data_IF_549364467415
#
_entry.id   IF_549364467415
#
_cell.length_a   1.000
_cell.length_b   1.000
_cell.length_c   1.000
_cell.angle_alpha   90.00
_cell.angle_beta   90.00
_cell.angle_gamma   90.00
#
_symmetry.space_group_name_H-M   'P 1'
#
loop_
_entity.id
_entity.type
_entity.pdbx_description
1 polymer ?
#
# COMPACT_ATOMS: atom_id res chain seq x y z
N UNK A 1 -4.16 22.91 19.86
CA UNK A 1 -3.89 22.65 18.37
C UNK A 1 -4.21 21.54 18.42
N UNK A 2 -5.73 20.89 17.21
CA UNK A 2 -6.11 19.98 17.74
C UNK A 2 -6.01 18.97 16.70
N UNK A 3 -5.59 17.36 17.61
CA UNK A 3 -5.17 16.33 16.91
C UNK A 3 -5.87 15.96 15.16
N UNK A 4 -5.16 15.74 14.15
CA UNK A 4 -6.11 15.44 13.32
C UNK A 4 -6.34 13.93 13.05
N UNK A 5 -7.04 13.62 14.08
CA UNK A 5 -7.80 12.26 13.88
C UNK A 5 -8.60 12.00 12.89
N UNK A 6 -8.57 12.19 11.61
CA UNK A 6 -9.16 12.23 10.33
C UNK A 6 -8.56 11.93 9.29
N UNK A 7 -7.76 11.30 9.27
CA UNK A 7 -7.11 10.78 7.88
C UNK A 7 -7.97 9.53 7.35
N UNK A 8 -8.87 9.15 7.97
CA UNK A 8 -9.86 7.73 7.46
C UNK A 8 -10.67 8.62 6.26
N UNK A 9 -11.12 9.66 6.61
CA UNK A 9 -11.89 10.13 5.63
C UNK A 9 -11.38 10.93 4.26
N UNK A 10 -11.91 10.93 3.05
CA UNK A 10 -11.59 11.85 1.94
C UNK A 10 -11.70 12.97 2.21
N UNK A 11 -12.55 13.51 3.50
CA UNK A 11 -12.24 15.49 3.65
C UNK A 11 -11.02 15.25 4.14
N UNK A 12 -10.75 14.73 5.11
CA UNK A 12 -8.76 14.17 5.84
C UNK A 12 -8.26 14.13 5.29
N UNK A 13 -8.05 13.53 4.23
CA UNK A 13 -7.08 12.90 3.39
C UNK A 13 -7.01 14.25 2.29
N UNK A 14 -8.03 14.87 2.09
CA UNK A 14 -7.19 16.38 1.33
C UNK A 14 -7.28 17.21 2.54
N UNK A 15 -7.36 17.69 3.49
CA UNK A 15 -6.96 18.72 4.34
C UNK A 15 -5.19 18.15 4.69
N UNK A 16 -4.98 16.80 4.71
CA UNK A 16 -3.95 16.53 5.12
C UNK A 16 -2.85 16.57 3.25
N UNK A 17 -3.47 16.57 2.45
CA UNK A 17 -2.99 16.68 1.40
C UNK A 17 -2.39 18.06 1.37
N UNK A 18 -3.58 19.30 1.75
CA UNK A 18 -3.63 20.67 1.71
C UNK A 18 -2.74 21.02 2.40
N UNK A 19 -2.03 20.56 3.55
CA UNK A 19 -1.22 21.06 4.72
C UNK A 19 -0.31 20.91 4.32
N UNK A 20 0.26 19.32 3.50
CA UNK A 20 1.50 18.77 3.20
C UNK A 20 2.01 19.28 2.13
N UNK A 21 1.36 19.72 1.32
CA UNK A 21 1.93 20.00 -0.11
C UNK A 21 2.19 21.56 -0.15
N UNK A 22 0.66 22.40 0.56
CA UNK A 22 0.53 23.47 0.37
C UNK A 22 0.48 24.42 1.55
N UNK A 23 1.03 23.97 2.65
CA UNK A 23 0.81 24.58 3.78
C UNK A 23 -0.76 24.95 4.37
N UNK A 24 -1.58 25.62 4.04
CA UNK A 24 -3.08 25.42 3.91
C UNK A 24 -3.57 25.33 2.85
N UNK A 25 -5.20 25.10 3.83
CA UNK A 25 -6.20 24.63 2.60
C UNK A 25 -6.23 26.24 1.75
N UNK A 26 -6.56 27.21 2.11
CA UNK A 26 -6.25 28.81 1.13
C UNK A 26 -5.33 28.40 0.20
N UNK A 27 -4.13 28.04 0.38
CA UNK A 27 -3.23 28.10 -0.64
C UNK A 27 -3.40 27.16 -1.37
N UNK A 28 -4.13 25.99 -1.15
CA UNK A 28 -5.07 25.10 -2.47
C UNK A 28 -5.54 25.38 -3.14
N UNK A 29 -6.46 26.35 -2.52
CA UNK A 29 -8.06 26.61 -3.09
C UNK A 29 -7.48 27.74 -4.21
N UNK A 30 -5.99 29.02 -3.82
CA UNK A 30 -5.78 29.77 -5.08
C UNK A 30 -5.19 28.69 -6.04
N UNK A 31 -4.02 28.04 -5.72
CA UNK A 31 -3.67 26.77 -6.95
C UNK A 31 -4.51 25.98 -7.67
N UNK A 32 -5.86 25.58 -7.05
CA UNK A 32 -6.42 25.58 -8.00
C UNK A 32 -7.38 26.25 -8.71
N UNK A 33 -7.37 27.27 -8.59
CA UNK A 33 -8.10 28.76 -8.97
C UNK A 33 -9.27 28.24 -8.84
N UNK A 34 -10.15 27.78 -7.87
CA UNK A 34 -11.23 27.72 -6.88
C UNK A 34 -11.37 28.76 -5.81
N UNK A 35 -12.22 29.07 -5.67
CA UNK A 35 -13.10 30.03 -3.79
C UNK A 35 -12.32 28.86 -3.26
N UNK A 36 -11.93 29.32 -1.82
CA UNK A 36 -12.12 28.97 -0.78
C UNK A 36 -13.54 28.21 0.15
N UNK A 37 -14.62 29.18 -0.34
CA UNK A 37 -15.80 28.34 -0.42
C UNK A 37 -16.51 26.68 -0.65
N UNK A 38 -15.81 27.04 -2.05
CA UNK A 38 -15.89 25.14 -2.59
C UNK A 38 -14.88 24.48 -2.49
N UNK A 39 -13.93 24.64 -2.14
CA UNK A 39 -13.10 23.95 -1.82
C UNK A 39 -13.46 23.22 -0.18
N UNK A 40 -14.02 24.18 0.85
CA UNK A 40 -14.64 23.95 2.17
C UNK A 40 -15.90 22.99 1.75
N UNK A 41 -16.65 22.58 0.82
CA UNK A 41 -17.42 21.77 0.45
C UNK A 41 -16.88 20.09 0.69
N UNK A 42 -15.50 19.93 0.31
CA UNK A 42 -14.64 18.90 0.41
C UNK A 42 -13.69 18.80 1.68
N UNK A 43 -13.81 19.55 1.99
CA UNK A 43 -12.66 19.52 3.12
C UNK A 43 -13.50 19.48 4.44
N UNK A 44 -14.77 19.66 4.34
CA UNK A 44 -15.58 19.28 5.65
C UNK A 44 -16.53 18.16 5.26
N UNK A 45 -16.10 17.52 4.19
CA UNK A 45 -17.27 16.52 3.42
C UNK A 45 -18.40 16.43 3.65
N UNK A 46 -19.09 17.63 3.53
CA UNK A 46 -20.33 17.65 2.47
C UNK A 46 -20.36 17.17 0.91
N UNK A 47 -19.57 17.29 0.49
CA UNK A 47 -19.02 16.71 -1.01
C UNK A 47 -17.95 16.09 -1.11
N UNK A 48 -18.10 14.91 -2.44
CA UNK A 48 -17.12 13.98 -2.69
C UNK A 48 -16.51 14.80 -4.18
N UNK A 49 -15.41 14.67 -4.15
CA UNK A 49 -15.23 15.40 -5.21
C UNK A 49 -15.57 14.71 -6.52
N UNK A 50 -16.55 15.31 -7.48
CA UNK A 50 -16.22 14.51 -9.14
C UNK A 50 -15.31 14.55 -9.56
N UNK A 51 -15.43 13.96 -10.99
CA UNK A 51 -14.41 13.82 -11.72
C UNK A 51 -13.78 15.31 -12.64
N UNK A 52 -14.07 16.31 -12.42
CA UNK A 52 -13.75 17.65 -12.83
C UNK A 52 -12.56 18.20 -11.58
N UNK A 53 -13.33 17.91 -10.29
CA UNK A 53 -12.17 18.19 -9.06
C UNK A 53 -11.22 17.07 -8.96
N UNK A 54 -11.47 16.46 -9.05
CA UNK A 54 -10.24 15.12 -8.98
C UNK A 54 -9.50 15.41 -10.16
N UNK A 55 -9.46 15.64 -11.77
CA UNK A 55 -9.12 15.80 -12.49
C UNK A 55 -7.77 17.34 -12.08
N UNK A 56 -8.43 18.39 -11.47
CA UNK A 56 -7.63 19.89 -10.93
C UNK A 56 -6.33 19.01 -9.68
N UNK A 57 -6.89 18.19 -8.94
CA UNK A 57 -6.34 17.47 -7.92
C UNK A 57 -5.51 16.69 -8.49
N UNK A 58 -5.36 15.96 -9.52
CA UNK A 58 -4.72 14.90 -10.26
C UNK A 58 -3.27 15.76 -10.95
N UNK A 59 -3.93 17.26 -11.42
CA UNK A 59 -2.65 17.79 -12.18
C UNK A 59 -2.15 18.38 -11.33
N UNK A 60 -2.69 18.88 -9.90
CA UNK A 60 -1.74 19.49 -8.67
C UNK A 60 -0.86 18.32 -7.92
N UNK A 61 -0.85 16.93 -8.73
CA UNK A 61 -0.07 15.77 -8.08
C UNK A 61 -0.75 15.21 -6.50
N UNK A 62 -2.27 15.05 -6.70
CA UNK A 62 -2.65 14.10 -5.86
C UNK A 62 -3.08 13.32 -6.40
N UNK A 63 -2.73 11.71 -5.35
CA UNK A 63 -3.13 10.73 -5.80
C UNK A 63 -4.55 10.55 -5.37
N UNK A 64 -5.38 10.64 -6.70
CA UNK A 64 -6.97 10.53 -6.43
C UNK A 64 -7.41 8.91 -5.51
N UNK A 65 -6.61 8.21 -6.18
CA UNK A 65 -6.92 6.80 -5.69
C UNK A 65 -6.54 7.03 -4.12
N UNK A 66 -6.16 6.91 -3.46
CA UNK A 66 -5.40 6.95 -2.15
C UNK A 66 -6.36 8.26 -1.65
N UNK A 67 -6.80 9.03 -2.35
CA UNK A 67 -7.87 10.48 -1.54
C UNK A 67 -9.31 10.13 -1.38
N UNK A 68 -9.59 8.84 -2.29
CA UNK A 68 -11.27 8.69 -2.38
C UNK A 68 -11.08 7.46 -1.07
N UNK A 69 -10.13 6.30 -1.67
CA UNK A 69 -10.22 5.09 -1.33
C UNK A 69 -9.13 4.89 0.30
N UNK A 70 -8.30 5.63 0.45
CA UNK A 70 -7.32 5.98 1.51
C UNK A 70 -6.20 4.91 1.06
N UNK A 71 -6.58 3.83 0.14
CA UNK A 71 -5.55 3.01 -0.38
C UNK A 71 -4.50 3.53 -1.33
N UNK A 72 -3.25 3.57 -1.61
CA UNK A 72 -2.23 3.97 -2.35
C UNK A 72 -1.81 2.78 -3.43
N UNK A 73 -1.65 2.56 -4.23
CA UNK A 73 -0.86 1.41 -5.59
C UNK A 73 -0.12 1.23 -4.72
N UNK A 74 1.03 2.02 -3.87
CA UNK A 74 2.52 1.90 -3.33
C UNK A 74 2.37 1.28 -1.77
N UNK A 75 0.73 1.40 -0.93
CA UNK A 75 0.32 0.96 0.34
C UNK A 75 0.18 -0.87 -0.57
N UNK A 76 -0.53 -0.87 -1.48
CA UNK A 76 -1.24 -2.50 -1.33
C UNK A 76 0.40 -3.10 -2.10
N UNK A 77 1.09 -2.34 -2.58
CA UNK A 77 2.39 -3.42 -3.47
C UNK A 77 3.03 -3.13 -2.26
N UNK A 78 3.25 -2.75 -0.80
CA UNK A 78 3.77 -2.83 0.57
C UNK A 78 3.31 -3.93 1.11
N UNK A 79 1.97 -4.16 0.97
CA UNK A 79 1.65 -5.25 1.36
C UNK A 79 1.91 -6.40 0.55
N UNK A 80 1.58 -6.46 -0.91
CA UNK A 80 1.96 -7.57 -1.41
C UNK A 80 3.04 -7.86 -1.33
N UNK A 81 4.11 -7.01 -0.84
CA UNK A 81 6.02 -7.28 -0.72
C UNK A 81 6.15 -8.55 0.16
N UNK A 82 5.11 -7.97 1.70
CA UNK A 82 5.52 -8.61 2.75
C UNK A 82 4.50 -9.84 2.77
N UNK A 83 4.06 -9.97 2.07
CA UNK A 83 3.04 -11.44 2.08
C UNK A 83 3.92 -12.54 1.08
N UNK A 84 4.21 -11.97 0.15
CA UNK A 84 5.26 -12.66 -0.55
C UNK A 84 6.60 -13.40 -0.16
N UNK A 85 6.85 -11.93 0.96
CA UNK A 85 8.23 -12.26 1.44
C UNK A 85 8.41 -13.55 2.57
N UNK A 86 6.68 -13.83 3.10
CA UNK A 86 6.64 -15.00 3.97
C UNK A 86 6.30 -16.42 3.26
N UNK A 87 5.80 -15.96 2.40
CA UNK A 87 5.64 -17.05 1.14
C UNK A 87 6.70 -17.79 0.81
N UNK A 88 8.03 -16.72 0.83
CA UNK A 88 8.96 -17.06 0.27
C UNK A 88 9.93 -17.82 1.08
N UNK A 89 9.88 -17.20 2.65
CA UNK A 89 10.10 -17.76 3.64
C UNK A 89 10.15 -19.48 3.81
N UNK A 90 8.52 -19.37 3.91
CA UNK A 90 7.73 -20.75 3.94
C UNK A 90 8.58 -21.98 3.07
N UNK A 91 8.80 -21.19 1.65
CA UNK A 91 8.68 -22.43 0.38
C UNK A 91 10.18 -22.67 0.95
N UNK A 92 11.43 -21.52 0.96
CA UNK A 92 12.32 -21.98 1.05
C UNK A 92 12.85 -23.27 2.15
N UNK A 93 12.06 -22.74 3.11
CA UNK A 93 12.01 -24.30 4.58
C UNK A 93 12.02 -25.25 3.97
N UNK A 94 10.47 -25.35 3.03
CA UNK A 94 9.87 -26.66 2.79
C UNK A 94 10.95 -27.25 1.46
N UNK A 95 11.97 -26.11 0.78
CA UNK A 95 12.37 -27.28 -0.06
C UNK A 95 13.49 -27.58 0.67
N UNK A 96 14.38 -26.73 1.63
CA UNK A 96 15.48 -27.45 2.30
C UNK A 96 14.90 -28.71 2.82
N UNK A 97 13.66 -28.56 3.38
CA UNK A 97 13.51 -30.47 4.16
C UNK A 97 13.33 -31.35 2.93
N UNK A 98 13.06 -30.63 1.93
CA UNK A 98 12.70 -31.71 0.85
C UNK A 98 14.25 -32.56 0.17
N UNK A 99 15.41 -30.91 -0.08
CA UNK A 99 16.49 -31.96 0.05
C UNK A 99 17.18 -32.63 1.01
N UNK A 100 16.78 -32.65 2.38
CA UNK A 100 17.32 -33.82 3.18
C UNK A 100 16.64 -34.80 2.98
N UNK A 101 15.39 -34.61 3.11
CA UNK A 101 14.70 -36.15 2.66
C UNK A 101 15.39 -37.04 1.52
N UNK A 102 15.55 -36.26 0.51
CA UNK A 102 16.36 -36.63 -1.17
C UNK A 102 17.66 -37.29 -0.48
N UNK A 103 18.40 -36.43 0.21
CA UNK A 103 19.98 -37.26 0.63
C UNK A 103 19.55 -38.43 1.52
N UNK A 104 18.70 -38.61 2.35
CA UNK A 104 18.49 -39.59 3.49
C UNK A 104 18.10 -40.44 2.48
N UNK A 105 17.52 -40.24 1.25
CA UNK A 105 16.56 -41.84 0.47
C UNK A 105 18.09 -42.50 0.14
N UNK A 106 18.81 -41.33 -0.81
CA UNK A 106 19.99 -41.74 -1.45
C UNK A 106 20.89 -42.45 -0.23
N UNK A 107 21.18 -41.68 0.87
CA UNK A 107 22.45 -42.54 1.77
C UNK A 107 21.36 -43.91 2.03
N UNK A 108 20.24 -44.56 2.26
CA UNK A 108 19.71 -45.49 2.31
C UNK A 108 19.82 -46.60 1.94
N UNK A 109 19.54 -45.84 0.20
CA UNK A 109 19.69 -46.91 -0.89
C UNK A 109 21.23 -47.55 -1.26
N UNK A 110 22.37 -46.67 -0.62
CA UNK A 110 23.75 -47.04 -0.35
C UNK A 110 24.22 -47.84 -0.03
N UNK A 111 23.08 -47.76 1.58
CA UNK A 111 23.93 -49.01 2.54
C UNK A 111 22.92 -50.34 1.74
N UNK A 112 21.99 -50.03 1.80
CA UNK A 112 21.38 -51.69 1.84
C UNK A 112 22.23 -52.71 0.22
N UNK A 113 22.68 -51.37 -1.18
CA UNK A 113 23.30 -52.16 -2.07
C UNK A 113 24.52 -52.76 -1.40
N UNK A 114 25.49 -51.97 -0.57
CA UNK A 114 26.46 -52.80 0.54
C UNK A 114 26.24 -53.77 1.01
N UNK A 115 25.17 -53.59 1.44
CA UNK A 115 24.99 -55.41 2.61
C UNK A 115 24.22 -56.21 1.85
N UNK A 116 23.71 -56.76 0.95
CA UNK A 116 23.54 -57.51 -0.32
C UNK A 116 24.81 -58.06 -1.25
N UNK A 117 25.60 -57.64 -0.64
CA UNK A 117 27.21 -58.18 -1.64
C UNK A 117 27.82 -59.31 -1.05
N UNK A 118 27.26 -60.04 0.54
CA UNK A 118 27.99 -60.28 0.99
C UNK A 118 27.17 -62.10 1.02
#
# INVERSE_FOLDING_TARGET
>A
MSEINGKDTTAGRLRYFAHTKYGSIKSLAEAMGVSPSTLSQYTTGKCIPGNLMQDRLRSLGCDIEWLITGSSVTHEIKKMRREFALLMKEYRAFQQRLSNVEENILDLNGKVKNNGAR
#
